data_IF_545984410070
#
_entry.id   IF_545984410070
#
_cell.length_a   1.000
_cell.length_b   1.000
_cell.length_c   1.000
_cell.angle_alpha   90.00
_cell.angle_beta   90.00
_cell.angle_gamma   90.00
#
_symmetry.space_group_name_H-M   'P 1'
#
loop_
_entity.id
_entity.type
_entity.pdbx_description
1 polymer ?
#
# COMPACT_ATOMS: atom_id res chain seq x y z
N UNK A 1 -13.93 -7.03 -18.28
CA UNK A 1 -13.38 -7.42 -17.61
C UNK A 1 -12.98 -7.89 -15.79
N UNK A 2 -12.77 -8.90 -15.20
CA UNK A 2 -13.49 -9.08 -13.73
C UNK A 2 -12.58 -7.79 -12.59
N UNK A 3 -13.00 -7.70 -11.84
CA UNK A 3 -12.53 -6.71 -11.17
C UNK A 3 -12.94 -6.94 -9.26
N UNK A 4 -11.64 -7.40 -8.80
CA UNK A 4 -11.67 -7.62 -7.49
C UNK A 4 -11.17 -6.70 -6.28
N UNK A 5 -11.92 -6.23 -4.83
CA UNK A 5 -11.21 -5.48 -3.96
C UNK A 5 -10.51 -6.84 -3.37
N UNK A 6 -9.23 -6.26 -2.82
CA UNK A 6 -8.54 -6.79 -1.94
C UNK A 6 -8.24 -5.70 -0.64
N UNK A 7 -8.85 -6.05 0.46
CA UNK A 7 -8.51 -5.57 1.39
C UNK A 7 -7.97 -6.33 2.44
N UNK A 8 -6.17 -5.25 3.06
CA UNK A 8 -6.17 -6.36 4.15
C UNK A 8 -6.16 -5.17 5.46
N UNK A 9 -6.84 -6.25 6.77
CA UNK A 9 -7.19 -5.43 7.97
C UNK A 9 -6.08 -5.94 8.75
N UNK A 10 -5.65 -5.43 10.27
CA UNK A 10 -5.05 -5.52 11.16
C UNK A 10 -5.50 -5.24 12.50
N UNK A 11 -5.66 -6.28 13.41
CA UNK A 11 -6.37 -5.64 14.71
C UNK A 11 -7.70 -4.55 14.48
N UNK A 12 -8.70 -4.57 13.35
CA UNK A 12 -9.95 -3.86 13.13
C UNK A 12 -11.01 -4.79 12.99
N UNK A 13 -11.90 -4.82 13.37
CA UNK A 13 -13.34 -5.92 12.49
C UNK A 13 -13.60 -5.07 11.43
N UNK A 14 -13.89 -5.93 10.13
CA UNK A 14 -14.70 -5.58 9.15
C UNK A 14 -15.70 -4.35 9.36
N UNK A 15 -16.52 -4.53 10.24
CA UNK A 15 -17.41 -3.15 10.80
C UNK A 15 -17.35 -2.00 11.35
N UNK A 16 -15.41 -2.05 11.89
CA UNK A 16 -15.12 -1.14 11.99
C UNK A 16 -14.30 -0.46 10.84
N UNK A 17 -13.89 -0.94 9.56
CA UNK A 17 -13.26 -0.34 8.97
C UNK A 17 -14.38 0.67 7.44
N UNK A 18 -13.51 1.21 7.56
CA UNK A 18 -14.27 2.26 6.57
C UNK A 18 -14.26 1.53 4.88
N UNK A 19 -13.46 0.97 4.76
CA UNK A 19 -13.40 0.68 3.49
C UNK A 19 -14.43 -0.40 3.15
N UNK A 20 -14.48 -1.41 4.19
CA UNK A 20 -15.51 -2.33 4.09
C UNK A 20 -16.73 -2.08 4.52
N UNK A 21 -17.17 -0.93 5.18
CA UNK A 21 -18.69 -0.28 4.93
C UNK A 21 -19.18 0.31 4.01
N UNK A 22 -17.92 0.49 3.16
CA UNK A 22 -18.34 1.19 1.85
C UNK A 22 -18.07 0.58 0.63
N UNK A 23 -17.60 -0.80 0.61
CA UNK A 23 -17.77 -1.77 0.10
C UNK A 23 -19.23 -2.81 0.23
N UNK A 24 -19.30 -2.66 1.02
CA UNK A 24 -20.57 -3.47 1.23
C UNK A 24 -21.93 -2.93 0.37
N UNK A 25 -21.63 -1.89 0.18
CA UNK A 25 -22.40 -1.02 -0.87
C UNK A 25 -22.52 -1.10 -2.21
N UNK A 26 -21.25 -1.82 -2.55
CA UNK A 26 -20.51 -2.28 -3.76
C UNK A 26 -20.66 -3.46 -4.99
N UNK A 27 -20.43 -3.74 -6.02
CA UNK A 27 -21.17 -4.56 -6.60
C UNK A 27 -19.56 -5.34 -7.52
N UNK A 28 -18.86 -5.58 -6.28
CA UNK A 28 -17.45 -5.68 -6.65
C UNK A 28 -17.41 -7.04 -6.05
N UNK A 29 -16.53 -8.28 -6.35
CA UNK A 29 -16.02 -9.34 -5.14
C UNK A 29 -15.18 -8.59 -4.71
N UNK A 30 -15.08 -8.83 -3.29
CA UNK A 30 -14.21 -9.08 -2.26
C UNK A 30 -13.85 -9.95 -1.35
N UNK A 31 -12.14 -9.42 -1.59
CA UNK A 31 -11.10 -10.82 -0.64
C UNK A 31 -10.79 -10.00 0.77
N UNK A 32 -10.80 -10.35 1.51
CA UNK A 32 -10.08 -9.71 2.77
C UNK A 32 -9.13 -10.44 3.59
N UNK A 33 -7.96 -10.24 3.38
CA UNK A 33 -6.62 -10.50 4.03
C UNK A 33 -6.49 -9.99 5.33
N UNK A 34 -7.17 -10.76 6.54
CA UNK A 34 -7.39 -10.69 7.76
C UNK A 34 -5.36 -10.83 8.36
N UNK A 35 -4.67 -9.88 8.83
CA UNK A 35 -3.27 -9.59 9.28
C UNK A 35 -3.15 -9.80 10.32
N UNK A 36 -4.24 -9.94 11.28
CA UNK A 36 -5.06 -9.57 12.89
C UNK A 36 -3.99 -10.63 13.48
N UNK A 37 -3.20 -9.75 14.76
CA UNK A 37 -2.80 -11.06 15.81
C UNK A 37 -3.87 -11.57 16.60
N UNK A 38 -4.98 -11.24 16.44
CA UNK A 38 -6.40 -11.60 17.29
C UNK A 38 -7.40 -11.38 16.82
N UNK A 39 -8.13 -12.24 17.04
CA UNK A 39 -9.44 -12.49 16.49
C UNK A 39 -10.52 -11.62 16.30
N UNK A 40 -10.61 -10.95 15.36
CA UNK A 40 -11.51 -10.02 15.52
C UNK A 40 -13.35 -10.19 14.89
N UNK A 41 -14.08 -11.49 14.80
CA UNK A 41 -14.83 -12.26 14.28
C UNK A 41 -14.57 -11.82 12.82
N UNK A 42 -13.64 -11.57 11.63
CA UNK A 42 -14.16 -10.99 10.53
C UNK A 42 -14.18 -12.15 9.60
N UNK A 43 -14.08 -13.44 9.80
CA UNK A 43 -14.48 -14.12 9.55
C UNK A 43 -15.80 -14.90 9.22
N UNK A 44 -16.81 -14.84 10.48
CA UNK A 44 -17.98 -14.97 10.66
C UNK A 44 -18.66 -13.46 9.53
N UNK A 45 -18.23 -12.21 9.82
CA UNK A 45 -18.94 -11.06 8.95
C UNK A 45 -18.35 -11.07 7.64
N UNK A 46 -17.31 -11.71 7.30
CA UNK A 46 -16.84 -12.03 5.77
C UNK A 46 -18.14 -12.89 5.06
N UNK A 47 -18.63 -14.33 5.93
CA UNK A 47 -19.25 -14.96 5.55
C UNK A 47 -20.54 -14.60 5.31
N UNK A 48 -21.21 -13.59 6.17
CA UNK A 48 -22.69 -12.88 6.15
C UNK A 48 -22.68 -12.07 4.71
N UNK A 49 -21.40 -11.37 4.77
CA UNK A 49 -21.37 -10.46 3.10
C UNK A 49 -21.25 -11.46 1.63
N UNK A 50 -20.90 -12.99 2.26
CA UNK A 50 -20.78 -13.57 0.93
C UNK A 50 -19.15 -13.11 0.52
N UNK A 51 -18.38 -12.43 1.47
CA UNK A 51 -16.93 -11.92 0.87
C UNK A 51 -16.31 -13.57 1.28
N UNK A 52 -14.81 -13.30 0.36
CA UNK A 52 -13.51 -14.55 0.47
C UNK A 52 -13.05 -13.83 2.15
N UNK A 53 -12.82 -14.86 2.64
CA UNK A 53 -12.12 -14.65 3.77
C UNK A 53 -10.80 -15.47 3.68
N UNK A 54 -9.59 -14.52 4.18
CA UNK A 54 -8.35 -15.14 3.86
C UNK A 54 -7.35 -14.82 5.57
N UNK A 55 -7.68 -16.43 6.55
CA UNK A 55 -6.58 -15.68 7.18
C UNK A 55 -4.83 -15.45 7.22
N UNK A 56 -4.60 -14.57 7.58
CA UNK A 56 -3.28 -14.64 8.12
C UNK A 56 -2.90 -15.55 9.37
N UNK A 57 -1.44 -16.20 9.63
CA UNK A 57 -0.89 -16.88 10.92
C UNK A 57 -0.68 -15.54 11.71
N UNK A 58 -0.94 -14.39 11.87
CA UNK A 58 -1.06 -12.90 12.60
C UNK A 58 -0.54 -11.92 11.38
N UNK A 59 0.16 -11.43 12.26
CA UNK A 59 0.96 -10.20 11.28
C UNK A 59 2.11 -10.69 10.47
N UNK A 60 1.69 -10.88 9.20
CA UNK A 60 2.59 -11.61 7.87
C UNK A 60 2.95 -10.54 7.33
N UNK A 61 2.47 -9.37 7.60
CA UNK A 61 3.14 -7.96 6.25
C UNK A 61 2.32 -7.63 4.95
N UNK A 62 2.09 -6.88 4.75
CA UNK A 62 1.29 -6.72 3.55
C UNK A 62 1.89 -6.85 2.23
N UNK A 63 2.91 -7.41 1.67
CA UNK A 63 3.64 -8.02 0.96
C UNK A 63 3.10 -9.74 0.63
N UNK A 64 3.53 -9.69 1.59
CA UNK A 64 2.64 -11.53 1.74
C UNK A 64 1.34 -11.55 1.62
N UNK A 65 0.48 -10.84 2.50
CA UNK A 65 -1.30 -10.30 2.37
C UNK A 65 -1.86 -10.33 0.84
N UNK A 66 -0.82 -9.49 0.10
CA UNK A 66 -0.80 -9.20 -1.53
C UNK A 66 -0.70 -10.86 -2.32
N UNK A 67 0.48 -10.95 -2.23
CA UNK A 67 0.72 -12.74 -2.60
C UNK A 67 -0.65 -13.27 -2.27
N UNK A 68 -1.14 -13.60 -1.05
CA UNK A 68 -1.94 -14.55 -0.61
C UNK A 68 -2.91 -14.43 -1.57
N UNK A 69 -3.67 -12.94 -1.67
CA UNK A 69 -5.11 -12.48 -2.88
C UNK A 69 -4.82 -12.98 -3.80
N UNK A 70 -3.56 -13.30 -4.44
CA UNK A 70 -3.21 -13.20 -5.46
C UNK A 70 -3.07 -14.63 -6.14
N UNK A 71 -2.60 -15.30 -5.13
CA UNK A 71 -2.30 -16.76 -5.34
C UNK A 71 -3.96 -17.28 -5.20
N UNK A 72 -4.77 -16.82 -4.20
CA UNK A 72 -6.05 -17.50 -3.94
C UNK A 72 -6.78 -17.01 -5.62
N UNK A 73 -6.88 -16.18 -6.07
CA UNK A 73 -7.72 -15.39 -7.32
C UNK A 73 -6.91 -16.31 -8.47
N UNK A 74 -5.75 -16.48 -8.66
CA UNK A 74 -4.86 -17.12 -9.68
C UNK A 74 -5.23 -18.85 -9.74
N UNK A 75 -5.31 -19.44 -8.30
CA UNK A 75 -5.83 -20.48 -8.08
C UNK A 75 -7.46 -21.00 -8.66
N UNK A 76 -8.11 -20.19 -8.51
CA UNK A 76 -9.53 -20.32 -8.98
C UNK A 76 -9.65 -19.83 -10.27
N UNK A 77 -8.80 -19.54 -11.16
CA UNK A 77 -8.37 -19.12 -12.69
C UNK A 77 -8.97 -17.94 -13.12
N UNK A 78 -8.76 -16.69 -12.23
CA UNK A 78 -9.39 -15.36 -12.11
C UNK A 78 -8.75 -14.89 -13.16
N UNK A 79 -9.34 -14.30 -13.84
CA UNK A 79 -8.84 -12.82 -14.69
C UNK A 79 -9.07 -11.09 -14.50
N UNK A 80 -8.82 -10.72 -14.98
CA UNK A 80 -8.97 -9.05 -14.49
C UNK A 80 -8.00 -8.27 -13.73
N UNK A 81 -8.58 -7.13 -13.00
CA UNK A 81 -7.81 -6.54 -12.12
C UNK A 81 -8.07 -6.97 -10.47
N UNK A 82 -7.18 -6.60 -9.87
CA UNK A 82 -6.76 -7.10 -8.18
C UNK A 82 -6.84 -4.86 -7.63
N UNK A 83 -7.59 -4.90 -7.22
CA UNK A 83 -7.63 -3.51 -6.77
C UNK A 83 -7.29 -3.75 -5.29
N UNK A 84 -6.09 -2.82 -4.77
CA UNK A 84 -5.93 -3.06 -3.39
C UNK A 84 -6.31 -1.84 -3.00
N UNK A 85 -6.72 -2.21 -1.50
CA UNK A 85 -7.38 -0.82 -0.63
C UNK A 85 -6.66 -0.96 0.89
N UNK A 86 -6.96 0.17 1.28
CA UNK A 86 -6.37 0.48 2.80
C UNK A 86 -7.85 0.16 3.58
N UNK A 87 -7.70 0.11 4.58
CA UNK A 87 -8.59 -0.60 5.41
C UNK A 87 -9.29 0.90 5.71
N UNK A 88 -8.55 1.98 5.82
CA UNK A 88 -9.64 3.22 5.28
C UNK A 88 -9.60 4.01 4.67
N UNK A 89 -9.69 3.24 3.35
CA UNK A 89 -10.24 4.14 1.84
C UNK A 89 -11.91 4.19 1.80
N UNK A 90 -12.04 5.33 1.37
CA UNK A 90 -13.38 5.92 1.17
C UNK A 90 -13.80 5.24 -0.52
N UNK A 91 -14.04 4.45 -0.29
CA UNK A 91 -14.11 3.91 -2.16
C UNK A 91 -15.79 3.78 -2.51
N UNK A 92 -16.06 3.57 -3.40
CA UNK A 92 -17.43 3.69 -3.90
C UNK A 92 -17.36 2.98 -5.19
N UNK A 93 -18.69 2.35 -5.63
CA UNK A 93 -19.12 2.15 -7.07
C UNK A 93 -18.47 2.69 -8.28
N UNK A 94 -18.75 3.99 -7.86
CA UNK A 94 -18.12 4.78 -8.74
C UNK A 94 -16.83 4.88 -9.30
N UNK A 95 -15.81 4.10 -8.66
CA UNK A 95 -14.45 3.92 -8.46
C UNK A 95 -14.42 2.24 -9.41
N UNK A 96 -15.12 1.68 -9.19
CA UNK A 96 -14.95 0.22 -9.70
C UNK A 96 -15.60 0.41 -11.46
N UNK A 97 -16.65 1.49 -11.21
CA UNK A 97 -17.40 2.01 -12.77
C UNK A 97 -16.06 2.37 -13.61
N UNK A 98 -15.32 3.33 -13.01
CA UNK A 98 -14.25 3.98 -13.44
C UNK A 98 -12.65 3.35 -13.60
N UNK A 99 -13.17 2.13 -13.23
CA UNK A 99 -12.11 1.39 -13.21
C UNK A 99 -12.19 0.17 -14.84
N UNK A 100 -13.67 -0.09 -14.79
CA UNK A 100 -14.20 -0.74 -16.09
C UNK A 100 -13.85 -0.75 -17.48
N UNK A 101 -13.64 0.46 -17.37
CA UNK A 101 -13.19 1.40 -18.64
C UNK A 101 -11.94 1.44 -18.83
N UNK A 102 -11.18 1.11 -18.14
CA UNK A 102 -9.12 0.87 -18.07
C UNK A 102 -9.17 -0.18 -18.91
N UNK A 103 -8.06 0.17 -19.42
CA UNK A 103 -7.30 -0.81 -20.49
C UNK A 103 -5.64 -1.33 -20.42
N UNK A 104 -5.27 -0.69 -19.24
CA UNK A 104 -4.02 -0.25 -19.01
C UNK A 104 -3.44 -1.05 -17.60
N UNK A 105 -2.84 -1.68 -17.92
CA UNK A 105 -2.25 -2.90 -16.18
C UNK A 105 -2.10 -2.62 -15.67
N UNK A 106 -1.50 -1.46 -15.16
CA UNK A 106 -1.46 -0.85 -14.20
C UNK A 106 -2.37 0.39 -14.02
N UNK A 107 -3.05 0.78 -12.88
CA UNK A 107 -3.97 1.67 -12.76
C UNK A 107 -4.39 1.88 -11.63
N UNK A 108 -3.94 3.80 -11.51
CA UNK A 108 -3.89 4.60 -10.21
C UNK A 108 -5.17 5.80 -10.14
N UNK A 109 -5.54 5.64 -8.94
CA UNK A 109 -6.21 6.91 -8.65
C UNK A 109 -5.32 8.36 -8.35
N UNK A 110 -5.97 9.24 -8.05
CA UNK A 110 -5.48 10.67 -7.26
C UNK A 110 -5.75 10.19 -6.13
N UNK A 111 -4.80 10.24 -5.03
CA UNK A 111 -4.87 10.87 -3.52
C UNK A 111 -4.87 11.63 -3.00
N UNK A 112 -5.73 12.19 -2.20
CA UNK A 112 -5.72 13.71 -1.56
C UNK A 112 -6.02 13.48 0.02
N UNK A 113 -4.67 13.99 0.61
CA UNK A 113 -5.41 14.06 2.36
C UNK A 113 -5.33 15.89 2.72
N UNK A 114 -6.01 15.88 3.32
CA UNK A 114 -6.14 17.86 4.03
C UNK A 114 -6.37 19.16 2.51
N UNK A 115 -6.75 18.21 1.56
CA UNK A 115 -6.47 18.94 0.31
C UNK A 115 -5.06 19.03 -0.39
N UNK A 116 -4.42 18.05 0.04
CA UNK A 116 -3.11 18.18 -0.85
C UNK A 116 -3.38 16.84 -1.16
N UNK A 117 -2.34 16.82 -2.71
CA UNK A 117 -2.30 15.14 -3.12
C UNK A 117 -0.92 14.39 -2.54
N UNK A 118 -1.44 13.21 -2.31
CA UNK A 118 -0.25 12.74 -1.86
C UNK A 118 0.05 11.55 -2.83
N UNK A 119 -0.75 11.25 -3.83
CA UNK A 119 -0.50 10.22 -4.84
C UNK A 119 -0.79 10.47 -6.33
N UNK A 120 -0.58 10.39 -7.32
CA UNK A 120 0.93 9.83 -7.62
C UNK A 120 1.61 11.01 -6.97
N UNK A 121 3.10 10.24 -7.53
CA UNK A 121 4.25 10.81 -7.37
C UNK A 121 5.15 10.91 -8.28
N UNK A 122 6.45 11.31 -8.01
CA UNK A 122 7.86 10.97 -8.82
C UNK A 122 8.53 10.37 -7.88
N UNK A 123 9.37 9.38 -8.14
CA UNK A 123 10.13 8.71 -6.94
C UNK A 123 11.74 8.60 -7.74
N UNK A 124 12.62 9.72 -6.97
CA UNK A 124 14.17 9.33 -7.22
C UNK A 124 14.33 8.39 -6.75
N UNK A 125 15.56 8.24 -7.67
CA UNK A 125 16.66 7.53 -7.29
C UNK A 125 17.44 6.76 -5.62
N UNK A 126 17.15 7.93 -5.01
CA UNK A 126 17.05 7.94 -3.35
C UNK A 126 15.62 7.58 -2.57
N UNK A 127 15.13 7.31 -3.24
CA UNK A 127 13.37 6.80 -2.84
C UNK A 127 12.59 8.46 -2.12
N UNK A 128 13.12 9.35 -2.78
CA UNK A 128 12.64 10.69 -2.15
C UNK A 128 11.08 11.27 -3.33
N UNK A 129 9.98 11.12 -2.81
CA UNK A 129 8.93 11.26 -3.70
C UNK A 129 8.87 12.80 -3.84
N UNK A 130 8.42 13.22 -4.94
CA UNK A 130 8.03 14.87 -5.73
C UNK A 130 7.12 14.50 -6.12
N UNK A 131 6.18 15.65 -5.62
CA UNK A 131 4.81 15.75 -6.36
C UNK A 131 4.71 16.62 -7.66
N UNK A 132 3.56 15.98 -8.50
CA UNK A 132 3.45 16.66 -9.53
C UNK A 132 3.04 18.54 -9.23
N UNK A 133 3.26 19.27 -10.02
CA UNK A 133 3.17 20.61 -10.03
C UNK A 133 1.24 21.15 -10.06
N UNK A 134 0.59 20.14 -10.90
CA UNK A 134 -0.59 20.22 -11.33
C UNK A 134 -1.26 18.87 -11.74
N UNK A 135 -2.23 18.85 -11.46
CA UNK A 135 -3.27 17.54 -12.34
C UNK A 135 -3.11 16.83 -13.68
N UNK A 136 -3.06 17.80 -14.48
CA UNK A 136 -2.87 17.59 -16.21
C UNK A 136 -1.43 16.56 -16.00
N UNK A 137 -0.25 17.04 -15.28
CA UNK A 137 1.07 16.87 -15.55
C UNK A 137 0.69 15.20 -14.97
N UNK A 138 0.30 14.89 -14.17
CA UNK A 138 0.34 14.37 -13.02
C UNK A 138 -0.37 12.93 -13.95
N UNK A 139 -1.47 13.13 -15.07
CA UNK A 139 -2.13 12.37 -15.56
C UNK A 139 -1.77 11.97 -16.79
N UNK A 140 -1.04 13.10 -17.46
CA UNK A 140 0.12 12.79 -18.81
C UNK A 140 1.22 12.30 -18.57
N UNK A 141 1.70 12.27 -17.04
CA UNK A 141 3.07 11.44 -17.17
C UNK A 141 3.18 10.37 -17.36
N UNK A 142 4.14 10.02 -18.61
CA UNK A 142 4.76 8.77 -18.66
C UNK A 142 6.16 8.23 -17.92
N UNK A 143 6.61 9.41 -17.73
CA UNK A 143 8.25 8.74 -17.13
C UNK A 143 8.14 7.48 -16.29
N UNK A 144 9.88 6.92 -16.47
CA UNK A 144 9.89 5.43 -15.42
C UNK A 144 9.41 5.55 -14.16
N UNK A 145 9.46 6.90 -13.48
CA UNK A 145 10.02 7.34 -11.85
C UNK A 145 8.94 7.45 -11.34
N UNK A 146 7.42 7.61 -12.21
CA UNK A 146 6.09 7.72 -11.64
C UNK A 146 5.86 6.22 -10.49
N UNK A 147 5.21 6.76 -9.26
CA UNK A 147 4.87 5.91 -8.94
C UNK A 147 3.84 6.65 -7.31
N UNK A 148 3.03 5.59 -6.97
CA UNK A 148 1.68 5.30 -6.49
C UNK A 148 1.84 4.69 -5.10
N UNK A 149 0.87 5.51 -4.30
CA UNK A 149 0.68 4.38 -2.82
C UNK A 149 -0.33 3.08 -3.46
N UNK A 150 -0.66 2.52 -2.64
CA UNK A 150 -1.42 1.25 -3.07
C UNK A 150 -2.97 1.30 -2.71
N UNK A 151 -3.45 2.53 -2.04
CA UNK A 151 -4.97 2.97 -1.90
C UNK A 151 -5.44 3.04 -3.41
N UNK A 152 -6.32 1.88 -3.73
CA UNK A 152 -7.19 1.97 -5.20
C UNK A 152 -6.14 1.61 -6.37
N UNK A 153 -5.00 1.21 -6.41
CA UNK A 153 -4.01 0.38 -6.99
C UNK A 153 -5.00 -0.75 -7.69
N UNK A 154 -4.98 -0.61 -9.15
CA UNK A 154 -5.42 -1.48 -9.72
C UNK A 154 -4.55 -2.21 -10.58
N UNK A 155 -3.91 -3.56 -10.46
CA UNK A 155 -3.12 -3.97 -11.54
C UNK A 155 -4.03 -4.83 -11.53
N UNK A 156 -3.89 -5.39 -13.37
CA UNK A 156 -4.30 -6.94 -14.15
C UNK A 156 -3.27 -8.11 -13.82
N UNK A 157 -3.86 -9.09 -13.26
CA UNK A 157 -3.55 -10.32 -12.64
C UNK A 157 -2.74 -11.19 -13.13
N UNK A 158 -2.33 -10.49 -14.71
CA UNK A 158 -1.36 -11.21 -15.67
C UNK A 158 -0.10 -10.84 -15.55
N UNK A 159 0.09 -9.76 -14.83
CA UNK A 159 0.99 -9.46 -14.14
C UNK A 159 2.00 -10.34 -13.30
N UNK A 160 1.28 -10.88 -12.43
CA UNK A 160 1.87 -11.66 -11.37
C UNK A 160 1.81 -12.98 -12.20
N UNK A 161 1.92 -13.69 -13.30
CA UNK A 161 2.45 -14.67 -14.02
C UNK A 161 4.11 -14.56 -13.94
N UNK A 162 4.49 -13.71 -13.68
CA UNK A 162 6.22 -13.50 -13.61
C UNK A 162 6.50 -12.28 -12.50
N UNK A 163 5.68 -11.76 -11.41
CA UNK A 163 5.78 -10.96 -10.34
C UNK A 163 5.03 -11.76 -8.99
N UNK A 164 6.22 -11.29 -8.09
CA UNK A 164 5.42 -11.80 -6.84
C UNK A 164 6.09 -10.41 -5.86
N UNK A 165 5.00 -9.89 -4.93
CA UNK A 165 6.25 -9.01 -4.08
C UNK A 165 6.92 -9.55 -3.15
N UNK A 166 7.96 -8.90 -3.08
CA UNK A 166 9.01 -9.48 -2.20
C UNK A 166 8.81 -9.02 -0.47
N UNK A 167 8.25 -10.54 0.00
CA UNK A 167 7.99 -10.73 1.17
C UNK A 167 9.11 -10.36 2.74
N UNK A 168 10.62 -9.92 2.07
CA UNK A 168 11.02 -9.32 2.70
C UNK A 168 10.40 -7.81 3.13
N UNK A 169 9.93 -7.11 2.57
CA UNK A 169 9.62 -5.60 2.37
C UNK A 169 8.51 -5.88 3.20
N UNK A 170 8.02 -5.74 4.37
CA UNK A 170 6.89 -5.73 5.60
C UNK A 170 5.86 -4.64 4.87
N UNK A 171 5.87 -4.32 5.15
CA UNK A 171 4.65 -2.64 4.93
C UNK A 171 5.33 -1.43 3.93
N UNK A 172 6.62 -0.91 4.32
CA UNK A 172 6.90 0.43 3.79
C UNK A 172 7.44 -0.07 2.14
N UNK A 173 7.33 0.65 1.45
CA UNK A 173 7.69 1.22 0.23
C UNK A 173 7.67 0.06 -0.72
N UNK A 174 6.51 -1.15 -0.76
CA UNK A 174 6.09 -2.20 -1.36
C UNK A 174 5.23 -1.96 -2.59
N UNK A 175 4.27 -0.61 -2.38
CA UNK A 175 4.24 0.14 -3.48
C UNK A 175 5.32 0.65 -4.36
N UNK A 176 5.78 1.06 -4.25
CA UNK A 176 6.97 1.68 -4.56
C UNK A 176 8.13 0.92 -5.66
N UNK A 177 8.47 0.04 -4.70
CA UNK A 177 9.45 -1.18 -4.82
C UNK A 177 8.56 -1.81 -6.50
N UNK A 178 7.12 -2.29 -6.05
CA UNK A 178 6.36 -2.92 -7.21
C UNK A 178 6.65 -2.12 -8.54
N UNK A 179 5.69 -0.61 -8.32
CA UNK A 179 6.19 -0.12 -9.25
C UNK A 179 7.47 0.13 -10.22
N UNK A 180 8.55 0.47 -9.25
CA UNK A 180 9.94 0.29 -10.15
C UNK A 180 9.98 -0.93 -10.72
N UNK A 181 9.72 -2.10 -9.98
CA UNK A 181 10.04 -3.32 -10.93
C UNK A 181 9.01 -3.66 -12.10
N UNK A 182 7.86 -3.14 -11.85
CA UNK A 182 7.18 -2.89 -13.36
C UNK A 182 7.44 -2.04 -14.44
N UNK A 183 8.15 -0.97 -13.95
CA UNK A 183 8.55 0.31 -14.97
C UNK A 183 9.84 -0.43 -15.15
N UNK A 184 10.71 -1.40 -14.71
CA UNK A 184 11.80 -1.71 -15.53
C UNK A 184 11.40 -3.25 -16.56
N UNK A 185 10.12 -3.40 -16.56
CA UNK A 185 9.55 -4.23 -17.39
C UNK A 185 8.86 -3.60 -18.54
N UNK A 186 8.89 -2.48 -18.28
CA UNK A 186 8.00 -1.65 -19.38
C UNK A 186 6.81 -1.46 -19.26
N UNK A 187 6.02 -1.58 -17.94
CA UNK A 187 4.70 -1.14 -17.64
C UNK A 187 4.51 0.15 -16.90
N UNK A 188 4.03 0.68 -16.88
CA UNK A 188 3.72 2.14 -16.20
C UNK A 188 2.58 2.26 -15.40
N UNK A 189 2.04 2.38 -14.42
CA UNK A 189 0.73 2.75 -13.95
C UNK A 189 0.21 4.36 -14.92
N UNK A 190 -1.09 4.22 -15.23
CA UNK A 190 -1.69 4.71 -15.84
C UNK A 190 -2.93 5.90 -14.59
N UNK A 191 -2.88 7.18 -14.47
CA UNK A 191 -3.47 7.33 -13.59
C UNK A 191 -5.04 7.96 -14.38
N UNK A 192 -5.87 7.53 -13.62
CA UNK A 192 -7.31 7.54 -13.38
C UNK A 192 -7.77 8.52 -13.56
N UNK A 193 -9.21 9.19 -14.05
CA UNK A 193 -9.78 10.90 -13.63
C UNK A 193 -10.37 9.97 -12.72
N UNK A 194 -10.18 9.51 -11.49
CA UNK A 194 -10.61 9.60 -10.28
C UNK A 194 -9.81 9.19 -9.14
N UNK A 195 -10.41 9.92 -8.04
CA UNK A 195 -9.87 10.79 -7.04
C UNK A 195 -10.36 10.36 -5.40
N UNK A 196 -9.55 9.38 -4.66
CA UNK A 196 -10.36 9.50 -3.20
C UNK A 196 -9.79 10.60 -2.05
N UNK A 197 -10.65 10.77 -1.29
CA UNK A 197 -9.49 11.57 -0.15
C UNK A 197 -9.43 10.45 0.98
N UNK A 198 -8.36 10.80 1.69
CA UNK A 198 -8.01 10.07 2.58
C UNK A 198 -7.83 10.89 3.71
N UNK A 199 -7.96 10.53 4.77
CA UNK A 199 -7.58 11.01 5.79
C UNK A 199 -6.43 10.13 6.55
N UNK A 200 -5.25 11.09 6.33
CA UNK A 200 -4.04 10.74 6.42
C UNK A 200 -4.03 10.59 7.63
N UNK A 201 -3.48 9.04 8.45
CA UNK A 201 -3.08 9.06 9.99
C UNK A 201 -1.68 9.53 10.54
N UNK A 202 -1.21 10.57 9.48
CA UNK A 202 0.44 11.22 9.82
C UNK A 202 -0.02 12.68 9.92
N UNK A 203 -1.53 12.98 10.12
CA UNK A 203 -2.05 14.14 10.47
C UNK A 203 -2.13 14.14 12.54
N UNK A 204 -2.08 12.98 12.96
CA UNK A 204 -2.08 12.69 14.30
C UNK A 204 -0.90 12.44 14.80
N UNK A 205 -0.58 12.53 16.07
CA UNK A 205 0.45 12.65 16.78
C UNK A 205 0.33 11.34 17.63
N UNK A 206 0.58 10.26 16.92
CA UNK A 206 0.37 8.69 17.81
C UNK A 206 1.65 8.39 19.07
N UNK A 207 0.67 7.95 19.90
CA UNK A 207 1.92 7.31 21.24
C UNK A 207 3.27 7.18 20.93
N UNK A 208 4.26 7.37 21.55
CA UNK A 208 5.71 7.47 21.24
C UNK A 208 6.00 5.74 21.15
N UNK A 209 5.42 5.09 21.85
CA UNK A 209 5.43 3.43 21.53
C UNK A 209 4.73 2.85 19.94
N UNK A 210 4.13 3.27 19.49
CA UNK A 210 3.28 3.20 18.53
C UNK A 210 4.06 3.78 17.09
N UNK A 211 4.69 5.55 17.52
CA UNK A 211 5.63 5.36 16.43
C UNK A 211 6.90 5.41 16.27
N UNK A 212 7.22 5.11 17.22
CA UNK A 212 9.17 4.06 17.68
C UNK A 212 8.47 2.79 16.68
N UNK A 213 7.49 1.95 17.17
CA UNK A 213 7.27 0.39 16.62
C UNK A 213 7.30 0.76 14.82
N UNK A 214 6.34 1.88 14.68
CA UNK A 214 6.10 2.54 12.94
C UNK A 214 7.69 2.90 12.38
N UNK A 215 8.36 3.22 13.21
CA UNK A 215 9.90 3.93 12.51
C UNK A 215 10.84 2.43 12.69
N UNK A 216 10.79 1.45 13.51
CA UNK A 216 11.79 0.30 13.24
C UNK A 216 10.97 -0.55 11.96
N UNK A 217 9.89 -0.68 12.24
CA UNK A 217 9.87 -1.54 10.47
C UNK A 217 10.19 -0.52 9.54
N UNK A 218 9.54 0.99 9.31
CA UNK A 218 9.78 1.40 8.50
C UNK A 218 11.61 1.59 8.12
N UNK A 219 12.42 1.71 9.35
CA UNK A 219 13.97 1.69 9.19
C UNK A 219 14.69 0.28 8.64
N UNK A 220 13.68 -0.84 8.87
CA UNK A 220 13.87 -2.44 8.30
C UNK A 220 14.07 -2.73 7.14
N UNK A 221 12.45 -2.30 6.43
CA UNK A 221 12.31 -2.49 5.36
C UNK A 221 12.98 -1.55 4.38
N UNK A 222 13.24 -0.36 4.42
CA UNK A 222 13.68 0.68 3.78
C UNK A 222 15.70 -0.02 3.70
N UNK A 223 16.05 -0.38 5.20
CA UNK A 223 17.43 -0.77 4.65
C UNK A 223 17.53 -2.23 3.76
N UNK A 224 16.41 -3.29 3.85
CA UNK A 224 16.39 -3.80 2.85
C UNK A 224 16.33 -3.26 1.79
N UNK A 225 15.14 -2.57 1.38
CA UNK A 225 15.20 -1.68 -0.26
C UNK A 225 16.62 -1.47 -0.92
N UNK A 226 16.92 -0.31 0.02
CA UNK A 226 18.16 -0.06 0.04
C UNK A 226 19.58 -0.63 0.03
N UNK A 227 19.63 -2.03 0.26
CA UNK A 227 20.75 -2.56 0.57
C UNK A 227 21.82 -2.20 -0.21
N UNK A 228 21.73 -2.02 -1.48
CA UNK A 228 22.69 -1.35 -2.08
C UNK A 228 23.23 0.23 -2.33
N UNK A 229 21.94 0.67 -1.88
CA UNK A 229 22.24 2.34 -2.11
C UNK A 229 22.82 2.99 -0.62
N UNK A 230 23.67 2.43 0.45
CA UNK A 230 23.53 3.15 1.95
C UNK A 230 23.43 4.39 1.80
N UNK A 231 24.37 5.44 1.34
CA UNK A 231 24.05 6.80 1.58
C UNK A 231 22.37 7.27 1.34
N UNK A 232 22.03 6.57 0.21
CA UNK A 232 19.87 7.06 0.21
C UNK A 232 19.48 6.33 1.27
N UNK A 233 20.50 5.28 2.15
CA UNK A 233 19.58 4.90 3.24
C UNK A 233 19.81 5.75 4.78
N UNK A 234 20.40 6.07 4.66
CA UNK A 234 21.37 7.22 5.76
C UNK A 234 20.68 8.71 5.43
N UNK A 235 20.18 9.16 4.26
CA UNK A 235 19.76 10.28 3.93
C UNK A 235 18.08 10.37 4.56
N UNK A 236 17.52 9.23 4.11
CA UNK A 236 16.23 8.64 4.01
C UNK A 236 15.43 8.52 5.48
N UNK A 237 16.45 7.54 5.93
CA UNK A 237 15.68 7.03 6.99
C UNK A 237 16.61 7.66 8.14
N UNK A 238 17.83 8.16 8.25
CA UNK A 238 17.95 9.56 8.79
C UNK A 238 17.59 10.81 8.98
N UNK A 239 16.63 11.41 8.11
CA UNK A 239 15.96 12.36 8.34
C UNK A 239 14.83 12.36 8.80
N UNK A 240 14.30 10.84 8.49
CA UNK A 240 13.18 10.57 9.34
C UNK A 240 13.14 10.79 11.16
N UNK A 241 14.35 9.59 11.21
CA UNK A 241 14.71 9.64 12.59
C UNK A 241 14.69 10.92 13.46
N UNK A 242 15.78 12.07 12.42
CA UNK A 242 15.86 13.46 13.12
C UNK A 242 14.61 13.59 13.33
N UNK A 243 13.67 13.94 12.18
CA UNK A 243 12.14 14.70 12.39
C UNK A 243 11.66 13.91 13.96
N UNK A 244 12.04 12.63 14.09
CA UNK A 244 11.05 12.10 15.09
C UNK A 244 11.63 12.19 16.19
N UNK A 245 12.75 12.32 16.64
CA UNK A 245 13.98 12.23 17.77
C UNK A 245 13.73 13.76 18.30
N UNK A 246 13.27 14.89 17.48
CA UNK A 246 13.04 15.93 17.93
C UNK A 246 11.30 16.18 17.81
N UNK A 247 10.74 15.55 17.04
CA UNK A 247 8.92 15.73 17.76
C UNK A 247 8.65 14.90 18.97
N UNK A 248 9.18 14.03 19.45
CA UNK A 248 8.70 13.17 20.48
C UNK A 248 10.12 13.40 21.60
N UNK A 249 11.21 14.19 21.64
CA UNK A 249 12.10 14.38 22.35
C UNK A 249 12.73 13.27 23.34
N UNK A 250 12.89 12.54 22.06
CA UNK A 250 13.41 11.01 22.78
C UNK A 250 14.85 10.33 21.77
N UNK A 251 15.82 10.16 22.05
CA UNK A 251 16.54 9.64 21.82
C UNK A 251 16.47 8.04 21.30
N UNK A 252 14.97 7.39 21.51
CA UNK A 252 14.73 5.85 21.67
C UNK A 252 14.65 5.81 20.08
N UNK A 253 14.54 6.84 19.17
CA UNK A 253 14.13 6.85 17.33
C UNK A 253 16.11 6.46 16.88
N UNK A 254 16.82 7.20 17.40
CA UNK A 254 18.12 7.49 17.46
C UNK A 254 18.73 6.10 17.64
N UNK A 255 18.68 4.83 18.96
CA UNK A 255 19.04 3.83 19.11
C UNK A 255 18.14 3.06 18.56
N UNK A 256 17.19 2.77 17.85
CA UNK A 256 16.24 1.86 16.85
C UNK A 256 17.15 2.27 15.31
N UNK A 257 17.35 3.21 15.08
CA UNK A 257 18.05 3.76 13.57
C UNK A 257 19.31 2.91 13.55
N UNK A 258 20.48 2.85 14.82
CA UNK A 258 21.18 2.42 14.91
C UNK A 258 21.36 0.90 15.15
N UNK A 259 20.62 0.43 15.76
CA UNK A 259 20.15 -1.18 15.54
C UNK A 259 19.69 -1.98 14.21
N UNK A 260 18.86 -0.81 13.71
CA UNK A 260 18.45 -1.46 11.84
C UNK A 260 19.61 -1.78 11.03
N UNK A 261 20.67 -0.12 11.57
CA UNK A 261 21.71 0.24 10.78
C UNK A 261 22.51 -1.37 10.71
N UNK A 262 22.75 -2.06 11.61
CA UNK A 262 24.37 -2.80 11.70
C UNK A 262 23.22 -4.53 11.38
N UNK A 263 22.00 -4.38 10.93
CA UNK A 263 21.60 -5.40 9.82
C UNK A 263 21.23 -6.55 11.00
N UNK A 264 20.00 -6.89 11.26
CA UNK A 264 19.70 -7.78 12.11
C UNK A 264 20.45 -9.31 11.20
N UNK A 265 21.34 -10.40 11.64
CA UNK A 265 21.40 -11.22 11.00
C UNK A 265 20.24 -12.16 11.53
#
# INVERSE_FOLDING_TARGET
>A
MDIFAAVVIYNRSCADSETCRALAGCRVPVLIYDNSTRDMGNEAQCREKGWTYLGGKGNDGISKAYNGCIDHLKQQGKQGYLCLLDDDTQVSQGYFDAMSRQTEKIVVPRIYSAGRRLSPCRLSKGHRSRLFTDEKQAMEYTGSDISAINSGMAVELSLFDGYRYDENIFLDGVDHTFLRDMAAKGHRPKVMNFSFTHEFSGDSKPPKAAALNRFRIYARDYRYILREDFPAYLALVGRRMLHLTVQYGSLDFFRAFLACRKGSK
#
